data_IF_517948882550
#
_entry.id   IF_517948882550
#
_cell.length_a   1.000
_cell.length_b   1.000
_cell.length_c   1.000
_cell.angle_alpha   90.00
_cell.angle_beta   90.00
_cell.angle_gamma   90.00
#
_symmetry.space_group_name_H-M   'P 1'
#
loop_
_entity.id
_entity.type
_entity.pdbx_description
1 polymer ?
#
# COMPACT_ATOMS: atom_id res chain seq x y z
N UNK A 1 -5.61 -15.86 -56.55
CA UNK A 1 -6.45 -16.17 -55.79
C UNK A 1 -5.90 -16.58 -54.16
N UNK A 2 -5.63 -15.59 -53.41
CA UNK A 2 -4.42 -15.38 -52.50
C UNK A 2 -5.47 -15.57 -51.05
N UNK A 3 -5.10 -16.87 -50.24
CA UNK A 3 -5.75 -17.31 -49.11
C UNK A 3 -5.35 -16.31 -48.28
N UNK A 4 -4.90 -15.22 -48.33
CA UNK A 4 -4.26 -14.22 -47.07
C UNK A 4 -5.49 -13.32 -46.39
N UNK A 5 -6.98 -13.38 -47.48
CA UNK A 5 -7.67 -12.67 -47.08
C UNK A 5 -8.88 -12.62 -46.38
N UNK A 6 -8.95 -14.33 -46.30
CA UNK A 6 -10.08 -14.75 -45.18
C UNK A 6 -9.32 -15.09 -43.77
N UNK A 7 -7.92 -14.90 -43.47
CA UNK A 7 -7.74 -15.25 -42.64
C UNK A 7 -7.89 -13.49 -41.34
N UNK A 8 -7.78 -12.23 -42.05
CA UNK A 8 -7.89 -10.84 -41.71
C UNK A 8 -9.63 -11.24 -40.94
N UNK A 9 -10.44 -11.76 -41.31
CA UNK A 9 -11.91 -11.62 -40.93
C UNK A 9 -12.21 -12.54 -40.01
N UNK A 10 -11.81 -13.13 -39.22
CA UNK A 10 -11.67 -13.97 -37.99
C UNK A 10 -11.36 -13.36 -36.69
N UNK A 11 -10.67 -12.42 -36.83
CA UNK A 11 -9.81 -11.79 -35.53
C UNK A 11 -10.72 -10.37 -35.30
N UNK A 12 -11.59 -9.92 -35.78
CA UNK A 12 -12.55 -8.96 -35.25
C UNK A 12 -13.18 -9.73 -34.31
N UNK A 13 -12.72 -10.31 -33.42
CA UNK A 13 -13.83 -10.84 -32.34
C UNK A 13 -14.23 -9.71 -31.72
N UNK A 14 -15.18 -9.46 -31.76
CA UNK A 14 -16.37 -9.13 -30.82
C UNK A 14 -15.89 -8.81 -29.34
N UNK A 15 -14.94 -7.20 -28.98
CA UNK A 15 -14.71 -7.07 -27.77
C UNK A 15 -15.98 -6.51 -27.11
N UNK A 16 -16.48 -7.36 -26.70
CA UNK A 16 -17.46 -6.90 -25.34
C UNK A 16 -16.49 -6.42 -24.50
N UNK A 17 -16.95 -4.58 -25.12
CA UNK A 17 -16.35 -3.68 -24.30
C UNK A 17 -17.21 -3.92 -22.92
N UNK A 18 -16.99 -4.92 -21.85
CA UNK A 18 -17.88 -4.75 -20.78
C UNK A 18 -17.38 -2.87 -19.52
N UNK A 19 -18.63 -1.93 -19.68
CA UNK A 19 -18.13 -0.92 -18.93
C UNK A 19 -17.79 -1.76 -17.20
N UNK A 20 -16.75 -0.69 -16.84
CA UNK A 20 -15.99 -1.19 -15.86
C UNK A 20 -14.96 -2.23 -15.68
N UNK A 21 -14.51 -3.08 -17.09
CA UNK A 21 -13.86 -3.57 -16.87
C UNK A 21 -12.09 -3.76 -16.47
N UNK A 22 -12.20 -2.06 -17.24
CA UNK A 22 -10.52 -1.79 -16.94
C UNK A 22 -10.40 -1.22 -15.64
N UNK A 23 -11.23 -0.45 -15.31
CA UNK A 23 -11.44 -0.16 -13.24
C UNK A 23 -11.32 -1.40 -12.88
N UNK A 24 -11.73 -2.65 -13.04
CA UNK A 24 -11.54 -3.71 -12.37
C UNK A 24 -10.02 -4.16 -12.58
N UNK A 25 -9.38 -4.32 -13.71
CA UNK A 25 -8.12 -4.31 -13.56
C UNK A 25 -7.25 -3.32 -13.06
N UNK A 26 -7.30 -1.88 -13.50
CA UNK A 26 -6.68 -1.12 -12.55
C UNK A 26 -7.04 -1.86 -11.15
N UNK A 27 -8.05 -1.57 -10.37
CA UNK A 27 -7.99 -2.01 -9.15
C UNK A 27 -7.18 -3.41 -8.72
N UNK A 28 -7.41 -4.47 -9.64
CA UNK A 28 -6.28 -5.65 -9.31
C UNK A 28 -5.08 -5.31 -9.28
N UNK A 29 -4.26 -4.72 -10.24
CA UNK A 29 -2.76 -4.19 -10.50
C UNK A 29 -2.71 -3.15 -9.43
N UNK A 30 -3.59 -2.60 -8.61
CA UNK A 30 -2.92 -1.73 -7.87
C UNK A 30 -2.85 -2.47 -6.56
N UNK A 31 -3.73 -3.50 -6.10
CA UNK A 31 -3.92 -3.88 -4.71
C UNK A 31 -2.94 -5.01 -5.25
N UNK A 32 -2.55 -6.02 -6.11
CA UNK A 32 -1.26 -6.43 -6.58
C UNK A 32 0.02 -5.52 -6.24
N UNK A 33 0.43 -4.72 -6.69
CA UNK A 33 1.35 -3.80 -6.79
C UNK A 33 1.10 -3.16 -5.23
N UNK A 34 0.82 -2.98 -4.31
CA UNK A 34 0.50 -2.42 -3.00
C UNK A 34 0.90 -3.53 -2.04
N UNK A 35 0.01 -4.80 -2.45
CA UNK A 35 0.11 -5.91 -1.10
C UNK A 35 0.88 -6.96 -1.56
N UNK A 36 1.18 -7.11 -2.92
CA UNK A 36 2.57 -8.37 -3.02
C UNK A 36 3.73 -7.40 -3.44
N UNK A 37 4.07 -6.87 -4.83
CA UNK A 37 4.91 -6.26 -4.94
C UNK A 37 5.75 -5.29 -3.80
N UNK A 38 5.07 -3.89 -3.20
CA UNK A 38 5.82 -3.79 -2.92
C UNK A 38 6.35 -4.10 -1.28
N UNK A 39 5.09 -4.77 -0.75
CA UNK A 39 5.32 -5.90 0.73
C UNK A 39 6.55 -6.61 0.25
N UNK A 40 7.06 -6.96 -1.22
CA UNK A 40 8.32 -7.97 -1.04
C UNK A 40 9.40 -7.19 -0.93
N UNK A 41 9.28 -6.35 -1.98
CA UNK A 41 10.45 -5.36 -2.11
C UNK A 41 11.03 -4.52 -0.95
N UNK A 42 10.10 -3.80 -0.16
CA UNK A 42 10.49 -3.13 1.30
C UNK A 42 11.01 -4.09 1.78
N UNK A 43 10.46 -5.54 1.97
CA UNK A 43 10.78 -6.64 3.07
C UNK A 43 12.20 -7.08 2.55
N UNK A 44 12.11 -7.03 1.69
CA UNK A 44 13.60 -7.27 0.59
C UNK A 44 14.68 -6.76 1.22
N UNK A 45 14.62 -5.36 0.95
CA UNK A 45 15.61 -4.33 1.32
C UNK A 45 16.07 -4.10 2.69
N UNK A 46 14.79 -4.15 3.07
CA UNK A 46 14.64 -3.84 4.72
C UNK A 46 15.57 -5.01 5.38
N UNK A 47 15.31 -6.60 5.48
CA UNK A 47 15.62 -7.53 5.72
C UNK A 47 17.70 -7.78 5.34
N UNK A 48 17.89 -7.12 4.27
CA UNK A 48 18.72 -7.07 3.90
C UNK A 48 19.92 -6.17 5.01
N UNK A 49 19.52 -5.05 4.77
CA UNK A 49 19.95 -4.03 5.78
C UNK A 49 20.04 -4.24 7.14
N UNK A 50 19.18 -5.03 7.44
CA UNK A 50 19.12 -5.24 9.01
C UNK A 50 19.88 -6.54 9.49
N UNK A 51 20.09 -7.77 8.32
CA UNK A 51 21.31 -8.73 8.14
C UNK A 51 22.78 -8.11 8.45
N UNK A 52 23.02 -6.56 7.54
CA UNK A 52 24.12 -6.01 7.48
C UNK A 52 24.27 -5.55 9.20
N UNK A 53 22.93 -4.50 9.56
CA UNK A 53 23.34 -4.00 10.77
C UNK A 53 23.74 -4.91 12.19
N UNK A 54 22.91 -5.98 11.88
CA UNK A 54 23.11 -7.02 13.16
C UNK A 54 24.35 -7.50 13.05
N UNK A 55 24.72 -8.02 12.19
CA UNK A 55 26.12 -8.20 11.50
C UNK A 55 27.30 -7.64 12.02
N UNK A 56 27.04 -6.32 12.01
CA UNK A 56 27.92 -4.88 12.84
C UNK A 56 27.79 -4.86 14.12
N UNK A 57 26.55 -5.57 14.29
CA UNK A 57 26.62 -5.53 16.41
C UNK A 57 25.57 -5.10 16.44
N UNK A 58 24.31 -4.32 16.03
CA UNK A 58 23.46 -4.17 16.14
C UNK A 58 22.23 -5.29 16.90
N UNK A 59 21.23 -4.74 17.56
CA UNK A 59 20.42 -6.24 18.18
C UNK A 59 19.17 -6.62 17.20
N UNK A 60 18.96 -7.48 16.85
CA UNK A 60 18.47 -8.19 16.08
C UNK A 60 16.89 -7.76 16.69
N UNK A 61 16.45 -7.36 17.74
CA UNK A 61 15.52 -6.43 18.60
C UNK A 61 15.32 -4.93 17.99
N UNK A 62 16.12 -4.43 17.18
CA UNK A 62 16.31 -2.57 17.03
C UNK A 62 15.79 -2.89 15.20
N UNK A 63 15.75 -4.48 15.11
CA UNK A 63 15.09 -4.24 13.19
C UNK A 63 13.80 -4.77 12.97
N UNK A 64 12.63 -4.26 13.82
CA UNK A 64 11.39 -4.76 13.89
C UNK A 64 10.70 -5.39 12.56
N UNK A 65 9.80 -5.45 12.54
CA UNK A 65 9.41 -6.20 10.79
C UNK A 65 9.06 -4.77 10.25
N UNK A 66 8.96 -3.80 8.99
CA UNK A 66 8.55 -2.64 8.41
C UNK A 66 7.05 -2.86 7.37
N UNK A 67 6.63 -3.90 7.73
CA UNK A 67 5.05 -4.83 7.36
C UNK A 67 4.48 -4.97 8.34
N UNK A 68 3.22 -4.69 8.82
CA UNK A 68 2.61 -5.54 9.61
C UNK A 68 2.11 -6.62 9.07
N UNK A 69 0.54 -6.91 9.89
CA UNK A 69 -0.30 -8.14 9.61
C UNK A 69 -1.54 -7.58 8.76
N UNK A 70 -1.42 -7.99 7.15
CA UNK A 70 -2.77 -8.18 6.68
C UNK A 70 -4.22 -8.02 7.13
N UNK A 71 -3.98 -8.66 8.44
CA UNK A 71 -5.46 -8.85 8.92
C UNK A 71 -6.07 -8.01 9.96
N UNK A 72 -4.86 -6.67 10.22
CA UNK A 72 -5.25 -5.64 10.88
C UNK A 72 -5.70 -4.39 9.52
N UNK A 73 -5.86 -4.50 8.31
CA UNK A 73 -5.81 -3.55 7.18
C UNK A 73 -7.54 -3.22 6.78
N UNK A 74 -8.31 -3.52 7.86
CA UNK A 74 -9.64 -3.21 7.86
C UNK A 74 -10.21 -1.75 8.46
N UNK A 75 -9.21 -0.77 8.31
CA UNK A 75 -9.17 0.98 8.62
C UNK A 75 -8.36 1.17 7.61
N UNK A 76 -8.84 2.79 7.27
CA UNK A 76 -7.45 3.27 6.76
C UNK A 76 -5.77 3.61 7.67
N UNK A 77 -6.86 3.68 9.01
CA UNK A 77 -5.99 3.85 10.07
C UNK A 77 -4.80 3.46 10.31
N UNK A 78 -5.02 1.64 10.16
CA UNK A 78 -4.71 0.75 10.66
C UNK A 78 -3.68 0.33 9.45
N UNK A 79 -4.46 0.74 8.14
CA UNK A 79 -3.41 0.51 7.05
C UNK A 79 -2.01 1.41 7.28
N UNK A 80 -2.02 2.70 7.21
CA UNK A 80 -0.49 3.30 7.81
C UNK A 80 -0.18 3.02 8.95
N UNK A 81 -0.74 3.20 9.51
CA UNK A 81 -0.29 3.06 11.10
C UNK A 81 0.11 1.44 11.68
N UNK A 82 -0.15 0.80 11.06
CA UNK A 82 0.35 -0.88 11.46
C UNK A 82 0.53 -1.82 10.40
N UNK A 83 0.28 -1.52 9.18
CA UNK A 83 0.67 -2.40 7.99
C UNK A 83 1.48 -2.23 7.21
N UNK A 84 1.53 -0.81 6.81
CA UNK A 84 2.43 -0.35 5.92
C UNK A 84 3.38 0.39 6.21
N UNK A 85 4.77 0.06 5.48
CA UNK A 85 6.12 0.90 5.78
C UNK A 85 6.21 1.86 7.15
N UNK A 86 6.48 0.93 8.13
CA UNK A 86 6.51 1.52 9.41
C UNK A 86 7.79 2.30 10.24
N UNK A 87 9.04 1.63 9.14
CA UNK A 87 9.99 2.77 9.20
C UNK A 87 9.57 4.36 9.47
N UNK A 88 8.38 4.61 8.55
CA UNK A 88 8.60 6.31 8.10
C UNK A 88 7.30 6.62 9.36
N UNK A 89 6.86 6.24 10.01
CA UNK A 89 5.74 5.91 11.22
C UNK A 89 6.53 7.37 12.64
N UNK A 90 7.99 7.04 12.71
CA UNK A 90 8.01 7.75 14.03
C UNK A 90 8.46 9.03 13.62
N UNK A 91 9.20 9.37 12.24
CA UNK A 91 9.97 10.55 11.82
C UNK A 91 8.81 11.69 11.37
N UNK A 92 7.65 10.88 10.97
CA UNK A 92 6.78 11.33 10.50
C UNK A 92 5.62 12.06 11.58
N UNK A 93 5.62 11.20 12.29
CA UNK A 93 4.79 11.46 13.52
C UNK A 93 5.14 12.62 14.61
N UNK A 94 6.37 12.15 14.56
CA UNK A 94 7.35 13.65 15.44
C UNK A 94 7.42 14.83 14.83
N UNK A 95 7.56 15.08 13.89
CA UNK A 95 7.87 16.28 12.74
C UNK A 95 6.53 16.91 12.76
N UNK A 96 5.48 15.61 12.52
CA UNK A 96 4.02 16.31 12.54
C UNK A 96 3.36 17.11 14.14
N UNK A 97 3.93 16.32 15.15
CA UNK A 97 3.66 16.66 16.60
C UNK A 97 4.29 17.67 17.40
N UNK A 98 5.67 17.88 16.53
CA UNK A 98 6.64 19.07 16.52
C UNK A 98 6.06 20.72 16.07
N UNK A 99 5.36 20.31 14.58
CA UNK A 99 4.49 21.68 14.61
C UNK A 99 3.40 21.98 14.48
N UNK A 100 2.75 20.90 15.03
CA UNK A 100 1.33 21.21 15.66
C UNK A 100 1.35 21.84 16.60
N UNK A 101 1.98 21.24 17.89
CA UNK A 101 1.73 21.40 19.70
C UNK A 101 3.20 22.54 19.59
N UNK A 102 4.43 22.13 19.09
CA UNK A 102 5.34 23.45 19.37
C UNK A 102 5.57 24.63 18.64
N UNK A 103 4.67 24.62 17.43
CA UNK A 103 4.59 25.70 16.34
C UNK A 103 3.70 26.59 16.46
N UNK A 104 2.43 25.24 15.94
CA UNK A 104 1.23 26.25 15.94
C UNK A 104 1.04 26.08 17.17
N UNK A 105 1.02 25.62 18.69
CA UNK A 105 0.31 25.55 19.84
C UNK A 105 -1.00 24.72 20.10
N UNK A 106 -1.33 23.71 19.32
CA UNK A 106 -3.21 23.26 18.92
C UNK A 106 -3.06 22.77 20.50
N UNK A 107 -3.90 22.81 20.77
CA UNK A 107 -4.74 22.17 22.00
C UNK A 107 -4.42 20.63 21.85
N UNK A 108 -4.26 19.80 22.92
CA UNK A 108 -4.23 18.34 23.50
C UNK A 108 -5.47 18.02 22.91
N UNK A 109 -5.33 16.77 21.95
CA UNK A 109 -6.33 15.92 22.18
C UNK A 109 -7.58 16.50 21.59
N UNK A 110 -7.55 17.87 20.71
CA UNK A 110 -8.38 18.45 19.77
C UNK A 110 -8.85 18.12 18.18
N UNK A 111 -9.80 17.74 18.04
CA UNK A 111 -10.09 17.50 16.29
C UNK A 111 -9.52 18.37 15.48
N UNK A 112 -8.95 19.63 15.54
CA UNK A 112 -8.00 20.55 15.42
C UNK A 112 -6.87 20.04 14.72
N UNK A 113 -5.90 19.64 16.28
CA UNK A 113 -4.93 18.92 16.47
C UNK A 113 -4.45 17.78 15.88
N UNK A 114 -5.32 16.42 15.95
CA UNK A 114 -5.69 15.62 15.04
C UNK A 114 -5.94 15.42 13.89
N UNK A 115 -6.57 16.38 12.97
CA UNK A 115 -6.24 16.77 11.67
C UNK A 115 -5.21 17.64 11.21
N UNK A 116 -4.78 18.12 11.64
CA UNK A 116 -3.66 19.09 11.35
C UNK A 116 -2.41 18.22 11.38
N UNK A 117 -2.24 17.35 12.79
CA UNK A 117 -1.71 16.33 12.44
C UNK A 117 -1.48 14.99 10.87
N UNK A 118 -2.38 14.86 10.97
CA UNK A 118 -3.01 13.67 9.74
C UNK A 118 -2.20 14.30 8.65
N UNK A 119 -2.98 15.29 8.36
CA UNK A 119 -2.32 16.28 6.96
C UNK A 119 -0.98 16.74 7.18
N UNK A 120 -0.18 16.88 8.17
CA UNK A 120 1.06 17.11 8.17
C UNK A 120 1.93 16.30 7.71
N UNK A 121 1.06 14.51 8.28
CA UNK A 121 1.99 13.53 8.06
C UNK A 121 1.87 12.60 6.70
N UNK A 122 0.84 12.91 5.99
CA UNK A 122 0.39 12.58 4.56
C UNK A 122 0.95 13.87 3.62
N UNK A 123 1.29 15.16 3.83
CA UNK A 123 1.63 16.04 3.31
C UNK A 123 3.57 15.73 3.09
N UNK A 124 4.27 15.58 4.53
CA UNK A 124 5.22 15.61 4.37
C UNK A 124 5.99 13.77 3.05
N UNK A 125 4.93 13.11 3.72
CA UNK A 125 4.69 11.94 2.67
C UNK A 125 4.88 11.75 1.86
N UNK A 126 3.80 12.58 0.69
CA UNK A 126 3.43 13.12 -0.42
C UNK A 126 4.85 13.70 -0.90
N UNK A 127 5.19 14.56 -0.35
CA UNK A 127 6.65 15.64 -0.70
C UNK A 127 7.75 14.72 -1.35
N UNK A 128 7.68 13.73 -0.12
CA UNK A 128 8.41 12.68 -0.21
C UNK A 128 8.61 11.94 -1.70
N UNK A 129 7.77 11.65 -1.94
CA UNK A 129 7.55 10.78 -3.07
C UNK A 129 7.79 11.65 -4.21
N UNK A 130 7.09 12.55 -4.35
CA UNK A 130 7.04 14.02 -5.16
C UNK A 130 8.43 14.34 -5.37
N UNK A 131 9.13 14.26 -4.82
CA UNK A 131 10.99 14.60 -4.72
C UNK A 131 11.85 12.94 -5.56
N UNK A 132 11.33 11.98 -5.15
CA UNK A 132 11.49 11.34 -5.71
C UNK A 132 11.26 10.86 -7.14
N UNK A 133 9.85 11.28 -7.35
CA UNK A 133 9.52 11.11 -8.77
C UNK A 133 9.82 11.87 -9.61
N UNK A 134 10.27 13.52 -9.24
CA UNK A 134 11.30 14.41 -10.00
C UNK A 134 12.91 13.95 -10.00
N UNK A 135 13.50 13.07 -9.09
CA UNK A 135 14.72 12.46 -9.50
C UNK A 135 14.71 11.41 -10.64
N UNK A 136 13.94 10.60 -11.06
CA UNK A 136 13.42 9.97 -12.43
C UNK A 136 13.14 10.64 -13.34
N UNK A 137 12.75 11.94 -13.35
CA UNK A 137 12.67 12.95 -14.70
C UNK A 137 10.92 12.98 -14.98
N UNK A 138 10.48 12.88 -13.81
CA UNK A 138 9.02 13.06 -13.34
C UNK A 138 8.80 14.63 -13.53
N UNK A 139 7.79 15.25 -14.07
CA UNK A 139 7.25 16.88 -14.02
C UNK A 139 6.92 16.48 -12.12
N UNK A 140 7.75 17.69 -11.70
CA UNK A 140 7.46 18.05 -10.24
C UNK A 140 6.04 18.21 -10.16
N UNK A 141 5.71 19.09 -11.14
CA UNK A 141 4.44 19.77 -11.00
C UNK A 141 2.90 18.69 -11.45
N UNK A 142 3.41 17.33 -11.61
CA UNK A 142 2.33 16.40 -11.91
C UNK A 142 1.61 16.36 -10.33
N UNK A 143 0.43 16.97 -9.88
CA UNK A 143 -0.52 17.13 -8.52
C UNK A 143 -0.94 15.73 -8.53
N UNK A 144 -0.84 14.68 -8.88
CA UNK A 144 -1.21 13.33 -8.88
C UNK A 144 -0.84 12.83 -7.61
N UNK A 145 0.74 12.44 -7.72
CA UNK A 145 1.03 11.94 -6.35
C UNK A 145 0.77 12.47 -4.84
N UNK A 146 1.03 14.17 -4.80
CA UNK A 146 0.53 14.52 -4.02
C UNK A 146 -1.10 14.81 -3.63
N UNK A 147 -1.74 14.90 -4.42
CA UNK A 147 -3.14 14.33 -4.68
C UNK A 147 -3.63 13.46 -3.69
N UNK A 148 -3.23 12.08 -4.08
CA UNK A 148 -3.25 10.39 -3.78
C UNK A 148 -3.17 10.74 -2.24
N UNK A 149 -1.97 11.03 -1.56
CA UNK A 149 -1.50 11.55 0.14
C UNK A 149 -2.67 12.44 0.56
N UNK A 150 -3.01 13.81 -0.05
CA UNK A 150 -3.82 13.89 0.76
C UNK A 150 -5.22 13.54 0.34
N UNK A 151 -5.33 12.61 -0.20
CA UNK A 151 -6.48 12.31 -0.14
C UNK A 151 -7.57 11.41 0.97
N UNK A 152 -5.91 10.90 2.03
CA UNK A 152 -6.16 10.16 2.79
C UNK A 152 -6.68 11.31 4.00
N UNK A 153 -6.45 11.93 4.11
CA UNK A 153 -7.10 12.80 5.10
C UNK A 153 -8.62 12.65 4.68
N UNK A 154 -9.03 13.22 3.78
CA UNK A 154 -10.55 13.18 3.70
C UNK A 154 -10.98 11.40 4.00
N UNK A 155 -10.44 10.97 3.54
CA UNK A 155 -10.38 9.04 4.08
C UNK A 155 -10.57 8.72 5.57
N UNK A 156 -9.87 9.44 6.15
CA UNK A 156 -10.01 9.45 7.62
C UNK A 156 -11.22 9.93 8.19
N UNK A 157 -11.18 11.73 7.59
CA UNK A 157 -12.52 12.16 8.09
C UNK A 157 -13.93 11.80 8.06
N UNK A 158 -14.39 10.65 6.66
CA UNK A 158 -14.81 9.78 6.09
C UNK A 158 -15.23 8.77 7.31
N UNK A 159 -13.67 7.75 7.27
CA UNK A 159 -13.96 6.88 8.73
C UNK A 159 -14.35 7.06 9.85
N UNK A 160 -13.79 8.12 10.06
CA UNK A 160 -14.29 8.68 11.88
C UNK A 160 -15.68 8.98 11.89
N UNK A 161 -16.28 9.94 10.60
CA UNK A 161 -17.07 9.80 10.83
C UNK A 161 -18.74 8.78 10.69
N UNK A 162 -18.41 8.06 9.94
CA UNK A 162 -18.77 7.04 9.89
C UNK A 162 -19.03 5.98 10.88
N UNK A 163 -17.95 5.40 11.87
CA UNK A 163 -17.58 4.92 12.83
C UNK A 163 -18.21 6.08 14.26
N UNK A 164 -18.30 7.34 14.55
CA UNK A 164 -18.65 7.72 15.24
C UNK A 164 -20.13 8.36 15.05
N UNK A 165 -20.80 8.10 14.16
CA UNK A 165 -22.25 7.88 13.95
C UNK A 165 -22.42 6.66 14.08
N UNK A 166 -22.08 5.39 13.48
CA UNK A 166 -22.55 3.99 14.04
C UNK A 166 -22.26 4.01 15.91
N UNK A 167 -21.25 4.56 16.63
CA UNK A 167 -21.58 4.07 17.89
C UNK A 167 -22.50 5.47 18.61
N UNK A 168 -23.02 6.45 17.69
CA UNK A 168 -23.99 7.15 18.58
C UNK A 168 -25.49 6.60 18.30
N UNK A 169 -25.64 5.55 16.89
CA UNK A 169 -27.25 5.23 16.61
C UNK A 169 -27.46 3.96 16.99
N UNK A 170 -26.17 2.82 16.77
CA UNK A 170 -26.66 1.24 16.93
C UNK A 170 -25.52 1.19 18.12
N UNK A 171 -24.52 1.00 18.44
CA UNK A 171 -23.48 0.41 18.61
C UNK A 171 -22.91 1.24 20.34
N UNK A 172 -24.31 1.38 21.29
CA UNK A 172 -23.56 1.04 22.37
C UNK A 172 -24.34 0.06 23.75
N UNK A 173 -24.70 -1.23 22.69
CA UNK A 173 -25.28 -2.13 24.04
C UNK A 173 -24.58 -3.67 23.94
N UNK A 174 -23.38 -3.50 23.47
CA UNK A 174 -22.61 -4.46 23.45
C UNK A 174 -21.09 -4.47 23.14
N UNK A 175 -20.00 -4.05 24.34
CA UNK A 175 -18.87 -3.23 24.13
C UNK A 175 -17.66 -4.38 24.23
N UNK A 176 -18.00 -5.10 23.73
CA UNK A 176 -16.71 -6.89 24.19
C UNK A 176 -15.42 -6.08 23.66
N UNK A 177 -14.80 -4.75 23.15
CA UNK A 177 -14.14 -4.29 22.79
C UNK A 177 -13.81 -4.76 21.61
N UNK A 178 -13.60 -6.22 20.77
CA UNK A 178 -13.36 -6.44 19.69
C UNK A 178 -14.48 -6.19 18.44
N UNK A 179 -13.59 -5.51 17.55
CA UNK A 179 -14.69 -5.50 16.32
C UNK A 179 -15.05 -6.82 15.41
N UNK A 180 -16.60 -7.16 16.01
CA UNK A 180 -17.23 -8.29 14.75
C UNK A 180 -16.48 -8.57 13.96
N UNK A 181 -16.55 -9.76 12.98
CA UNK A 181 -16.14 -10.50 12.40
C UNK A 181 -16.53 -9.69 10.69
N UNK A 182 -18.26 -9.46 10.74
CA UNK A 182 -18.19 -8.82 9.46
C UNK A 182 -18.04 -7.30 9.01
N UNK A 183 -17.70 -6.21 10.38
CA UNK A 183 -17.07 -5.10 10.90
C UNK A 183 -15.87 -4.62 10.27
N UNK A 184 -15.40 -5.95 10.69
CA UNK A 184 -13.90 -6.23 9.77
C UNK A 184 -13.84 -6.49 8.41
N UNK A 185 -14.75 -7.26 7.71
CA UNK A 185 -14.82 -7.51 6.57
C UNK A 185 -15.79 -6.49 6.00
N UNK A 186 -16.33 -5.13 5.98
CA UNK A 186 -17.01 -3.88 5.80
C UNK A 186 -15.34 -3.36 5.68
N UNK A 187 -15.20 -3.09 6.48
CA UNK A 187 -13.33 -2.54 6.92
C UNK A 187 -12.55 -3.01 5.94
N UNK A 188 -12.36 -4.10 5.92
CA UNK A 188 -11.57 -4.32 4.07
C UNK A 188 -11.84 -3.63 3.04
N UNK A 189 -13.50 -3.99 2.83
CA UNK A 189 -14.09 -3.54 1.55
C UNK A 189 -14.26 -1.72 1.70
N UNK A 190 -13.85 -0.98 2.56
CA UNK A 190 -13.40 0.00 3.01
C UNK A 190 -12.14 0.55 2.22
N UNK A 191 -11.09 -0.38 2.57
CA UNK A 191 -9.83 0.14 2.18
C UNK A 191 -9.53 -0.36 1.02
N UNK A 192 -10.03 -1.19 0.71
CA UNK A 192 -9.68 -1.87 -0.88
C UNK A 192 -10.34 -1.10 -1.91
N UNK A 193 -11.33 -0.31 -1.40
CA UNK A 193 -12.09 0.47 -2.52
C UNK A 193 -11.34 1.89 -2.32
N UNK A 194 -10.91 2.33 -0.85
CA UNK A 194 -10.55 3.73 -0.91
C UNK A 194 -8.98 3.57 -2.04
N UNK A 195 -8.00 2.18 -1.92
CA UNK A 195 -7.06 2.11 -2.23
C UNK A 195 -7.19 2.02 -3.98
N UNK A 196 -8.17 1.19 -4.26
CA UNK A 196 -8.42 0.64 -5.72
C UNK A 196 -8.87 2.06 -6.37
N UNK A 197 -9.48 3.67 -5.83
CA UNK A 197 -10.02 4.54 -5.93
C UNK A 197 -9.05 5.36 -6.82
N UNK A 198 -7.74 5.51 -5.46
CA UNK A 198 -7.14 6.91 -5.17
C UNK A 198 -5.62 6.64 -5.48
N UNK A 199 -5.47 4.89 -5.34
CA UNK A 199 -4.00 4.31 -6.44
C UNK A 199 -3.80 4.74 -7.57
N UNK A 200 -4.58 4.82 -8.46
CA UNK A 200 -4.23 4.77 -10.03
C UNK A 200 -3.64 6.50 -10.01
N UNK A 201 -3.78 7.06 -9.75
CA UNK A 201 -3.35 8.85 -9.52
C UNK A 201 -1.98 8.70 -8.72
N UNK A 202 -1.70 7.85 -8.23
CA UNK A 202 -0.10 7.67 -7.82
C UNK A 202 0.99 6.53 -8.60
N UNK A 203 0.25 4.92 -9.16
CA UNK A 203 0.44 4.80 -9.95
C UNK A 203 0.46 5.11 -11.72
N UNK A 204 0.12 6.25 -11.84
CA UNK A 204 -0.41 6.44 -13.66
C UNK A 204 1.19 6.70 -14.08
N UNK A 205 2.48 6.97 -13.34
CA UNK A 205 3.45 6.67 -13.48
C UNK A 205 3.75 5.48 -13.93
N UNK A 206 4.06 5.51 -12.98
CA UNK A 206 4.42 3.53 -12.77
C UNK A 206 3.61 2.57 -13.86
N UNK A 207 2.64 2.92 -14.85
CA UNK A 207 1.80 2.42 -15.57
C UNK A 207 2.15 3.56 -17.17
N UNK A 208 2.53 4.11 -17.03
CA UNK A 208 2.68 4.72 -18.56
C UNK A 208 4.50 4.67 -19.04
N UNK A 209 5.09 4.41 -17.79
CA UNK A 209 6.45 4.70 -17.82
C UNK A 209 7.55 3.30 -16.92
N UNK A 210 6.75 2.08 -17.46
CA UNK A 210 7.04 0.70 -17.00
C UNK A 210 8.42 0.62 -16.62
N UNK A 211 9.45 1.08 -17.97
CA UNK A 211 10.85 0.65 -17.78
C UNK A 211 11.34 1.61 -16.56
N UNK A 212 11.00 2.82 -16.17
CA UNK A 212 11.88 3.25 -15.04
C UNK A 212 11.41 2.67 -13.81
N UNK A 213 10.44 1.72 -13.63
CA UNK A 213 9.99 0.58 -12.63
C UNK A 213 10.92 -0.47 -12.35
N UNK A 214 11.40 -1.08 -13.47
CA UNK A 214 11.83 -2.15 -13.97
C UNK A 214 13.69 -2.16 -12.96
N UNK A 215 14.02 -0.78 -13.39
CA UNK A 215 15.67 -0.61 -12.00
C UNK A 215 15.38 -0.38 -10.68
N UNK A 216 13.96 -0.63 -10.43
CA UNK A 216 13.94 -0.48 -8.60
C UNK A 216 13.59 -2.05 -8.06
N UNK A 217 13.59 -3.25 -9.63
CA UNK A 217 13.60 -4.59 -8.97
C UNK A 217 15.16 -4.85 -8.73
N UNK A 218 15.54 -5.52 -7.45
CA UNK A 218 16.57 -5.62 -7.45
C UNK A 218 17.56 -6.56 -8.41
N UNK A 219 16.60 -7.25 -9.23
CA UNK A 219 16.73 -8.07 -10.06
C UNK A 219 16.27 -8.48 -11.59
N UNK A 220 16.57 -8.41 -12.72
CA UNK A 220 15.24 -8.85 -13.55
C UNK A 220 15.14 -10.17 -14.02
N UNK A 221 15.00 -11.08 -12.93
CA UNK A 221 15.17 -12.28 -13.19
C UNK A 221 13.92 -12.70 -14.19
N UNK A 222 12.88 -11.55 -14.75
CA UNK A 222 11.93 -12.05 -15.81
C UNK A 222 12.15 -12.84 -17.22
N UNK A 223 13.48 -12.61 -17.24
CA UNK A 223 14.41 -12.93 -18.86
C UNK A 223 15.27 -14.53 -17.78
N UNK A 224 15.28 -14.76 -17.21
CA UNK A 224 15.77 -16.07 -16.95
C UNK A 224 14.79 -17.18 -15.76
N UNK A 225 13.80 -16.57 -14.88
CA UNK A 225 12.99 -18.02 -14.12
C UNK A 225 11.71 -17.94 -14.99
N UNK A 226 11.90 -19.67 -15.52
CA UNK A 226 10.19 -19.87 -15.77
C UNK A 226 9.70 -20.04 -14.68
N UNK A 227 8.14 -19.74 -14.57
CA UNK A 227 7.29 -19.96 -13.94
C UNK A 227 7.26 -21.42 -13.20
N UNK A 228 7.69 -22.44 -14.16
CA UNK A 228 8.05 -23.75 -13.00
C UNK A 228 9.16 -23.63 -12.52
N UNK A 229 9.91 -22.69 -12.21
CA UNK A 229 11.21 -22.66 -11.48
C UNK A 229 10.44 -21.17 -10.32
N UNK A 230 9.95 -20.98 -10.39
CA UNK A 230 9.06 -20.22 -9.25
C UNK A 230 8.12 -20.45 -8.71
N UNK A 231 7.47 -21.43 -8.93
CA UNK A 231 6.45 -22.74 -8.45
C UNK A 231 7.27 -23.65 -7.68
N UNK A 232 8.83 -23.94 -8.19
CA UNK A 232 9.25 -24.84 -7.51
C UNK A 232 10.21 -24.44 -5.85
N UNK A 233 10.40 -22.98 -6.25
CA UNK A 233 10.81 -22.21 -5.19
C UNK A 233 10.45 -21.68 -3.78
N UNK A 234 8.78 -21.38 -4.51
CA UNK A 234 7.66 -21.22 -3.25
C UNK A 234 7.39 -22.65 -2.82
N UNK A 235 7.01 -23.61 -3.42
CA UNK A 235 7.03 -25.17 -2.60
C UNK A 235 7.90 -25.98 -1.91
N UNK A 236 9.25 -25.04 -2.41
CA UNK A 236 10.57 -26.11 -1.36
C UNK A 236 10.43 -24.65 -0.42
N UNK A 237 10.75 -23.71 -0.74
CA UNK A 237 10.65 -22.54 0.86
C UNK A 237 9.50 -22.99 1.81
N UNK A 238 7.79 -23.22 1.36
CA UNK A 238 6.99 -23.40 1.49
C UNK A 238 7.18 -24.85 2.66
N UNK A 239 7.77 -26.04 2.11
CA UNK A 239 8.11 -27.27 2.91
C UNK A 239 8.95 -26.98 3.73
N UNK A 240 10.49 -26.43 3.12
CA UNK A 240 11.48 -26.19 4.42
C UNK A 240 11.09 -25.19 5.20
N UNK A 241 10.18 -24.18 5.37
CA UNK A 241 9.29 -23.81 6.54
C UNK A 241 8.80 -24.22 7.97
N UNK A 242 7.94 -25.52 7.05
CA UNK A 242 6.76 -25.87 7.62
C UNK A 242 7.62 -27.05 8.57
N UNK A 243 8.99 -27.75 7.72
CA UNK A 243 9.75 -28.80 8.21
C UNK A 243 10.98 -28.46 9.11
N UNK A 244 11.35 -27.32 8.65
CA UNK A 244 12.48 -27.13 10.01
C UNK A 244 11.77 -26.16 11.04
N UNK A 245 11.14 -24.99 10.90
CA UNK A 245 10.31 -23.98 11.57
C UNK A 245 8.80 -24.39 12.40
N UNK A 246 8.19 -25.44 12.06
CA UNK A 246 7.28 -25.78 12.77
C UNK A 246 5.62 -24.67 12.08
N UNK A 247 6.32 -24.00 11.11
CA UNK A 247 4.49 -22.87 10.35
C UNK A 247 3.49 -23.58 9.60
N UNK A 248 3.01 -23.09 10.70
CA UNK A 248 1.59 -23.23 9.89
C UNK A 248 1.35 -22.37 8.84
N UNK A 249 1.05 -22.76 7.54
CA UNK A 249 1.01 -22.50 6.27
C UNK A 249 -0.62 -21.64 6.67
#
# INVERSE_FOLDING_TARGET
MNDQDEESSVSSGLQWDIPGRDMIAQTIQTLIAWLVVSRILISFYYRIASIIFVSLGDSPSNSPPVIGRMADMYTLRNFWGKFWHQLLRLPLTSTSNFLTRGVLGLPRSSFVERYTNVFVVFFFSGLTHVILDSLRNISPWDFWTMSFFLSFVLGYIIEDGVQGLWKRTLGSQNDNGLPVWWQKALGFCWVTIWLGVTSPWYFKLAIIKPEQQMVLLPFSIAGFISLSVLNSIVIGGGLVLKFVFGGEI
#
